data_IF_396107036032
#
_entry.id   IF_396107036032
#
_cell.length_a   1.000
_cell.length_b   1.000
_cell.length_c   1.000
_cell.angle_alpha   90.00
_cell.angle_beta   90.00
_cell.angle_gamma   90.00
#
_symmetry.space_group_name_H-M   'P 1'
#
loop_
_entity.id
_entity.type
_entity.pdbx_description
1 polymer ?
#
# COMPACT_ATOMS: atom_id res chain seq x y z
N UNK A 1 0.10 -4.41 -8.40
CA UNK A 1 0.22 -3.64 -7.37
C UNK A 1 1.85 -2.92 -8.26
N UNK A 2 1.59 -1.23 -8.24
CA UNK A 2 2.45 -0.35 -9.04
C UNK A 2 2.98 0.42 -7.79
N UNK A 3 4.39 0.51 -7.57
CA UNK A 3 4.87 1.32 -6.27
C UNK A 3 5.77 2.53 -7.26
N UNK A 4 5.66 3.59 -6.76
CA UNK A 4 5.96 4.71 -7.48
C UNK A 4 6.56 5.36 -5.88
N UNK A 5 7.60 5.88 -6.43
CA UNK A 5 9.00 6.86 -5.36
C UNK A 5 7.80 7.91 -5.75
N UNK A 6 7.76 8.71 -4.90
CA UNK A 6 6.99 9.69 -4.64
C UNK A 6 7.67 11.65 -4.52
N UNK A 7 9.14 11.24 -3.59
CA UNK A 7 9.55 12.32 -3.29
C UNK A 7 11.38 11.95 -3.83
N UNK A 8 11.96 11.33 -4.44
CA UNK A 8 13.10 11.25 -4.48
C UNK A 8 13.87 11.15 -3.14
N UNK A 9 13.57 11.26 -2.10
CA UNK A 9 14.71 11.63 -1.07
C UNK A 9 14.58 10.73 -0.14
N UNK A 10 14.59 9.08 -0.54
CA UNK A 10 14.70 7.83 0.25
C UNK A 10 13.50 7.26 1.40
N UNK A 11 12.57 8.21 1.85
CA UNK A 11 12.12 8.00 2.89
C UNK A 11 9.96 8.10 2.69
N UNK A 12 9.88 8.64 1.76
CA UNK A 12 8.75 8.86 0.92
C UNK A 12 8.18 8.07 -0.18
N UNK A 13 7.58 6.78 -0.05
CA UNK A 13 6.97 6.32 -0.93
C UNK A 13 5.10 6.54 -0.99
N UNK A 14 4.95 5.96 -2.61
CA UNK A 14 3.21 6.07 -2.63
C UNK A 14 3.40 4.29 -3.09
N UNK A 15 2.53 3.80 -2.73
CA UNK A 15 1.77 2.88 -3.80
C UNK A 15 0.34 2.26 -3.95
N UNK A 16 0.37 2.29 -5.67
CA UNK A 16 -1.30 2.35 -5.77
C UNK A 16 -1.80 0.19 -5.79
N UNK A 17 -2.45 -0.27 -5.65
CA UNK A 17 -3.01 -1.28 -5.01
C UNK A 17 -4.69 -1.38 -5.74
N UNK A 18 -4.49 -1.64 -7.27
CA UNK A 18 -5.69 -2.23 -8.27
C UNK A 18 -6.01 -3.84 -7.57
N UNK A 19 -7.26 -4.21 -6.68
CA UNK A 19 -7.46 -5.50 -6.27
C UNK A 19 -8.84 -5.04 -6.82
N UNK A 20 -9.91 -6.22 -7.49
CA UNK A 20 -11.37 -6.76 -7.40
C UNK A 20 -11.62 -7.40 -6.24
N UNK A 21 -11.01 -7.22 -4.79
CA UNK A 21 -11.44 -7.93 -3.69
C UNK A 21 -11.63 -6.37 -2.82
N UNK A 22 -11.43 -5.46 -3.59
CA UNK A 22 -11.82 -4.15 -2.73
C UNK A 22 -13.12 -3.59 -2.79
N UNK A 23 -13.80 -4.06 -4.24
CA UNK A 23 -15.08 -3.78 -4.35
C UNK A 23 -16.03 -4.29 -3.15
N UNK A 24 -17.08 -2.88 -2.89
CA UNK A 24 -18.03 -2.70 -1.69
C UNK A 24 -17.13 -2.70 -0.41
N UNK A 25 -16.09 -2.83 -0.40
CA UNK A 25 -14.76 -2.63 0.76
C UNK A 25 -14.84 -1.05 0.64
N UNK A 26 -15.04 -0.47 2.45
CA UNK A 26 -15.17 1.24 2.58
C UNK A 26 -13.16 1.25 2.57
N UNK A 27 -12.37 2.53 2.33
CA UNK A 27 -11.04 3.04 2.20
C UNK A 27 -10.31 2.33 3.57
N UNK A 28 -11.45 2.25 4.63
CA UNK A 28 -9.77 2.13 5.98
C UNK A 28 -9.90 0.59 5.65
N UNK A 29 -10.72 -0.79 5.12
CA UNK A 29 -11.06 -2.20 4.58
C UNK A 29 -9.98 -2.36 4.04
N UNK A 30 -9.76 -1.52 2.88
CA UNK A 30 -9.41 -1.67 1.96
C UNK A 30 -7.55 -1.88 2.59
N UNK A 31 -7.18 -0.02 3.16
CA UNK A 31 -6.38 -0.36 3.79
C UNK A 31 -5.64 -1.40 4.61
N UNK A 32 -6.60 -1.84 5.26
CA UNK A 32 -6.10 -2.65 6.49
C UNK A 32 -5.77 -4.43 5.63
N UNK A 33 -6.43 -4.23 4.57
CA UNK A 33 -6.18 -5.43 3.74
C UNK A 33 -5.04 -5.27 2.92
N UNK A 34 -4.23 -4.23 2.34
CA UNK A 34 -2.58 -4.17 1.95
C UNK A 34 -2.24 -4.46 2.95
N UNK A 35 -1.86 -3.46 4.22
CA UNK A 35 -1.19 -3.79 5.32
C UNK A 35 -1.19 -4.66 5.88
N UNK A 36 -2.12 -5.85 6.14
CA UNK A 36 -2.05 -7.42 6.13
C UNK A 36 -1.56 -8.03 5.00
N UNK A 37 -1.41 -8.02 3.50
CA UNK A 37 -0.29 -8.38 2.92
C UNK A 37 0.92 -8.17 2.66
N UNK A 38 0.84 -6.95 3.30
CA UNK A 38 2.45 -6.11 3.46
C UNK A 38 2.90 -6.75 4.45
N UNK A 39 2.38 -7.04 5.92
CA UNK A 39 2.81 -6.87 7.32
C UNK A 39 3.47 -8.40 7.18
N UNK A 40 3.42 -9.56 6.31
CA UNK A 40 4.20 -10.52 6.25
C UNK A 40 5.35 -10.38 4.95
N UNK A 41 6.02 -9.18 4.28
CA UNK A 41 6.64 -8.94 3.68
C UNK A 41 7.26 -7.20 4.01
N UNK A 42 7.38 -7.58 5.50
CA UNK A 42 7.80 -6.04 5.51
C UNK A 42 8.97 -6.41 7.26
N UNK A 43 8.65 -7.99 7.18
CA UNK A 43 9.42 -8.28 8.42
C UNK A 43 11.11 -8.68 7.84
N UNK A 44 11.70 -7.74 7.40
CA UNK A 44 13.09 -7.49 7.09
C UNK A 44 13.74 -6.40 7.94
N UNK A 45 15.18 -6.29 7.31
CA UNK A 45 15.97 -5.16 8.07
C UNK A 45 15.82 -3.84 7.28
N UNK A 46 14.93 -3.70 6.35
CA UNK A 46 14.12 -2.67 5.69
C UNK A 46 13.14 -2.38 6.19
N UNK A 47 12.73 -2.50 7.70
CA UNK A 47 11.02 -1.81 8.15
C UNK A 47 10.96 -0.28 8.11
N UNK A 48 11.53 0.03 7.13
CA UNK A 48 11.49 1.31 7.20
C UNK A 48 10.43 2.15 6.22
N UNK A 49 9.23 2.30 6.37
CA UNK A 49 8.44 2.26 5.83
C UNK A 49 7.62 3.76 6.59
N UNK A 50 7.92 4.72 6.54
CA UNK A 50 7.58 5.80 7.65
C UNK A 50 5.95 6.49 7.16
N UNK A 51 6.06 6.88 5.90
CA UNK A 51 4.92 7.42 5.43
C UNK A 51 4.71 6.94 4.04
N UNK A 52 4.08 5.55 3.85
CA UNK A 52 3.14 5.07 2.39
C UNK A 52 1.95 5.94 2.57
N UNK A 53 2.14 6.48 0.87
CA UNK A 53 0.63 7.18 0.51
C UNK A 53 0.19 6.12 -0.29
N UNK A 54 -0.68 5.02 0.63
CA UNK A 54 -1.00 3.70 -0.05
C UNK A 54 -3.06 4.67 -1.15
N UNK A 55 -2.53 4.26 -2.21
CA UNK A 55 -4.01 4.47 -2.90
C UNK A 55 -4.79 3.08 -2.80
N UNK A 56 -6.05 2.52 -3.16
CA UNK A 56 -6.29 1.69 -2.80
C UNK A 56 -7.79 1.75 -3.57
N UNK A 57 -8.03 1.11 -4.60
CA UNK A 57 -9.47 0.81 -5.71
C UNK A 57 -9.52 -0.24 -6.52
N UNK A 58 -10.88 -0.36 -6.47
CA UNK A 58 -10.89 -2.12 -7.13
C UNK A 58 -10.78 -1.16 -8.95
N UNK A 59 -10.49 -2.23 -9.67
CA UNK A 59 -10.37 -2.10 -11.08
C UNK A 59 -12.15 -1.78 -11.48
N UNK A 60 -12.22 -0.76 -12.20
CA UNK A 60 -13.34 -0.85 -13.06
C UNK A 60 -13.73 -1.92 -13.84
#
# INVERSE_FOLDING_TARGET
MTITDLAGDGNHYAAEVVDPSFRGQNRVQQQRAVYAALKGKMDGPAGELHALALTTRAPE
#
